data_IF_906882065220
#
_entry.id   IF_906882065220
#
_cell.length_a   1.000
_cell.length_b   1.000
_cell.length_c   1.000
_cell.angle_alpha   90.00
_cell.angle_beta   90.00
_cell.angle_gamma   90.00
#
_symmetry.space_group_name_H-M   'P 1'
#
loop_
_entity.id
_entity.type
_entity.pdbx_description
1 polymer ?
#
# COMPACT_ATOMS: atom_id res chain seq x y z
N UNK A 1 -8.67 10.69 21.94
CA UNK A 1 -9.18 10.11 20.46
C UNK A 1 -8.34 11.04 19.43
N UNK A 2 -7.64 10.52 17.69
CA UNK A 2 -6.92 11.29 17.14
C UNK A 2 -7.98 12.20 16.49
N UNK A 3 -7.60 13.65 15.55
CA UNK A 3 -7.80 14.35 15.45
C UNK A 3 -7.58 14.39 13.48
N UNK A 4 -8.61 14.28 13.26
CA UNK A 4 -8.38 13.75 11.63
C UNK A 4 -8.16 15.10 10.60
N UNK A 5 -6.89 15.55 10.52
CA UNK A 5 -7.09 16.75 9.74
C UNK A 5 -7.15 16.88 8.04
N UNK A 6 -6.94 15.31 7.67
CA UNK A 6 -6.58 15.27 6.19
C UNK A 6 -7.13 14.10 5.51
N UNK A 7 -7.04 13.83 4.32
CA UNK A 7 -7.23 12.14 3.54
C UNK A 7 -6.10 12.32 2.41
N UNK A 8 -5.45 10.89 2.37
CA UNK A 8 -4.90 10.78 1.77
C UNK A 8 -5.53 9.59 0.55
N UNK A 9 -5.56 9.73 -0.35
CA UNK A 9 -5.98 8.59 -1.46
C UNK A 9 -4.98 7.91 -2.18
N UNK A 10 -5.11 6.56 -2.16
CA UNK A 10 -3.71 5.55 -2.54
C UNK A 10 -4.67 4.58 -3.60
N UNK A 11 -4.70 4.14 -4.28
CA UNK A 11 -5.43 3.36 -5.48
C UNK A 11 -3.88 2.17 -5.54
N UNK A 12 -4.45 0.99 -5.26
CA UNK A 12 -3.75 -0.21 -4.87
C UNK A 12 -4.33 -0.83 -6.10
N UNK A 13 -3.58 -1.90 -6.33
CA UNK A 13 -3.42 -2.88 -7.11
C UNK A 13 -3.50 -4.26 -6.16
N UNK A 14 -4.32 -5.04 -5.65
CA UNK A 14 -4.59 -6.02 -5.18
C UNK A 14 -5.10 -7.44 -6.17
N UNK A 15 -4.54 -8.63 -5.68
CA UNK A 15 -5.21 -9.71 -6.31
C UNK A 15 -6.04 -9.91 -6.41
N UNK A 16 -7.09 -9.65 -5.62
CA UNK A 16 -8.64 -9.60 -5.60
C UNK A 16 -9.36 -8.51 -6.76
N UNK A 17 -7.90 -7.46 -7.05
CA UNK A 17 -8.83 -6.81 -7.60
C UNK A 17 -8.54 -4.75 -7.13
N UNK A 18 -8.97 -4.26 -7.86
CA UNK A 18 -7.80 -2.81 -7.35
C UNK A 18 -9.02 -1.93 -6.64
N UNK A 19 -8.43 -1.29 -5.81
CA UNK A 19 -8.54 -1.07 -4.26
C UNK A 19 -8.34 0.82 -4.55
N UNK A 20 -9.42 1.39 -3.39
CA UNK A 20 -9.32 2.76 -2.89
C UNK A 20 -8.99 3.10 -1.61
N UNK A 21 -7.47 2.70 -1.17
CA UNK A 21 -7.56 2.95 0.30
C UNK A 21 -7.74 4.45 0.51
N UNK A 22 -8.14 5.18 1.91
CA UNK A 22 -8.45 6.10 1.97
C UNK A 22 -7.39 6.43 3.08
N UNK A 23 -6.45 7.31 3.21
CA UNK A 23 -5.26 7.00 4.57
C UNK A 23 -5.94 8.24 5.16
N UNK A 24 -6.59 8.09 6.33
CA UNK A 24 -7.18 8.95 8.06
C UNK A 24 -5.73 10.28 8.14
N UNK A 25 -5.41 10.89 7.52
CA UNK A 25 -4.08 11.58 8.52
C UNK A 25 -4.84 12.69 9.52
N UNK A 26 -3.64 11.99 10.51
CA UNK A 26 -3.70 12.85 11.68
C UNK A 26 -2.86 13.70 12.76
N UNK A 27 -3.21 14.27 13.52
CA UNK A 27 -2.47 14.80 14.68
C UNK A 27 -2.65 14.90 15.47
N UNK A 28 -1.52 15.04 16.47
CA UNK A 28 -1.94 14.34 17.81
C UNK A 28 -2.62 15.58 18.74
N UNK A 29 -3.38 15.12 19.43
CA UNK A 29 -4.44 15.77 19.78
C UNK A 29 -4.56 16.83 21.40
N UNK A 30 -3.21 16.52 21.58
CA UNK A 30 -2.28 17.03 22.65
C UNK A 30 -1.27 18.39 21.91
N UNK A 31 -1.59 19.27 22.56
CA UNK A 31 -1.09 20.34 21.94
C UNK A 31 0.22 20.80 22.24
N UNK A 32 0.97 19.90 23.39
CA UNK A 32 1.88 20.63 24.04
C UNK A 32 2.88 19.28 23.67
N UNK A 33 2.55 18.25 22.50
CA UNK A 33 3.15 17.27 22.02
C UNK A 33 4.03 17.77 20.58
N UNK A 34 5.11 17.85 20.85
CA UNK A 34 6.15 17.95 19.70
C UNK A 34 5.68 17.12 18.07
N UNK A 35 4.86 16.34 18.33
CA UNK A 35 4.27 15.66 17.24
C UNK A 35 2.80 16.27 16.82
N UNK A 36 2.39 17.57 17.46
CA UNK A 36 1.45 18.63 17.26
C UNK A 36 0.93 18.78 16.03
N UNK A 37 2.28 19.65 15.49
CA UNK A 37 1.93 20.05 14.35
C UNK A 37 2.34 19.37 13.05
N UNK A 38 2.57 18.36 13.35
CA UNK A 38 3.28 17.19 12.16
C UNK A 38 1.93 16.03 11.97
N UNK A 39 1.43 16.50 10.62
CA UNK A 39 0.72 15.17 9.77
C UNK A 39 1.26 14.11 10.05
N UNK A 40 0.26 13.22 10.60
CA UNK A 40 1.02 11.97 10.42
C UNK A 40 0.52 10.73 9.19
N UNK A 41 0.46 9.68 9.10
CA UNK A 41 -0.03 8.59 8.37
C UNK A 41 -0.74 7.40 9.64
N UNK A 42 -2.18 6.97 9.50
CA UNK A 42 -2.56 5.92 10.54
C UNK A 42 -1.49 4.69 10.43
N UNK A 43 -0.95 4.24 11.77
CA UNK A 43 -0.43 2.76 12.03
C UNK A 43 -0.68 2.12 10.70
N UNK A 44 -2.36 1.66 11.01
CA UNK A 44 -2.86 0.89 10.13
C UNK A 44 -2.60 0.64 8.39
N UNK A 45 -2.00 2.25 7.96
CA UNK A 45 -1.84 1.91 6.73
C UNK A 45 -0.75 0.91 5.89
N UNK A 46 0.22 1.01 7.03
CA UNK A 46 1.57 -0.10 7.23
C UNK A 46 1.03 -1.29 6.76
N UNK A 47 0.08 -1.81 7.47
CA UNK A 47 -0.64 -3.18 7.01
C UNK A 47 -0.83 -3.55 6.00
N UNK A 48 -1.46 -2.55 4.82
CA UNK A 48 -2.17 -2.64 3.79
C UNK A 48 -1.51 -2.97 2.45
N UNK A 49 -0.45 -1.93 2.45
CA UNK A 49 0.42 -1.60 1.39
C UNK A 49 1.55 -1.38 1.66
N UNK A 50 2.96 -1.29 1.00
CA UNK A 50 4.29 -0.69 1.14
C UNK A 50 3.99 0.67 1.27
N UNK A 51 4.57 1.66 1.89
CA UNK A 51 4.80 2.80 1.95
C UNK A 51 5.05 3.06 0.61
N UNK A 52 4.74 4.30 -0.12
CA UNK A 52 4.60 5.03 -1.12
C UNK A 52 4.36 4.28 -2.82
N UNK A 53 3.88 2.43 -2.63
CA UNK A 53 3.87 2.04 -3.66
C UNK A 53 2.36 1.81 -3.62
N UNK A 54 2.03 1.09 -5.15
CA UNK A 54 1.10 1.11 -5.72
C UNK A 54 0.22 -0.25 -5.83
N UNK A 55 0.71 -1.18 -4.66
CA UNK A 55 0.26 -2.54 -4.78
C UNK A 55 0.06 -2.71 -3.48
N UNK A 56 -0.88 -3.89 -3.14
CA UNK A 56 -0.82 -4.39 -1.81
C UNK A 56 0.12 -5.50 -1.57
N UNK A 57 0.19 -5.91 -0.04
CA UNK A 57 1.01 -6.78 0.14
C UNK A 57 1.23 -8.23 -0.90
N UNK A 58 -0.03 -8.47 -0.94
CA UNK A 58 -0.44 -9.88 -1.28
C UNK A 58 0.19 -9.99 -2.85
N UNK A 59 0.41 -9.03 -3.59
CA UNK A 59 0.83 -8.57 -4.99
C UNK A 59 2.59 -8.64 -4.48
N UNK A 60 2.98 -7.87 -3.37
CA UNK A 60 4.37 -8.28 -3.49
C UNK A 60 5.19 -9.42 -2.85
N UNK A 61 3.91 -10.00 -2.01
CA UNK A 61 4.20 -11.54 -1.90
C UNK A 61 4.33 -12.72 -3.24
N UNK A 62 3.55 -12.64 -3.67
CA UNK A 62 3.12 -13.24 -5.02
C UNK A 62 4.37 -13.08 -6.09
N UNK A 63 4.96 -11.83 -6.20
CA UNK A 63 5.73 -11.71 -7.27
C UNK A 63 7.32 -11.78 -6.41
N UNK A 64 7.57 -11.78 -4.65
CA UNK A 64 8.46 -12.37 -4.04
C UNK A 64 8.59 -14.05 -4.56
N UNK A 65 7.32 -14.22 -4.38
CA UNK A 65 7.26 -15.85 -4.17
C UNK A 65 8.04 -16.67 -4.96
N UNK A 66 7.77 -15.79 -6.72
CA UNK A 66 7.89 -16.56 -8.12
C UNK A 66 9.48 -15.91 -8.75
N UNK A 67 9.71 -14.50 -7.85
CA UNK A 67 10.95 -14.34 -8.38
C UNK A 67 12.19 -15.03 -7.55
N UNK A 68 12.09 -15.44 -6.33
CA UNK A 68 12.72 -15.41 -5.54
C UNK A 68 13.13 -17.28 -4.80
N UNK A 69 11.58 -18.13 -5.29
CA UNK A 69 11.66 -18.97 -5.00
C UNK A 69 11.74 -19.92 -6.36
N UNK A 70 11.01 -19.49 -7.58
CA UNK A 70 10.57 -20.86 -8.35
C UNK A 70 11.73 -19.66 -9.54
N UNK A 71 12.24 -18.73 -8.98
CA UNK A 71 13.55 -18.32 -10.07
C UNK A 71 12.96 -17.67 -11.28
N UNK A 72 11.35 -17.16 -11.52
CA UNK A 72 10.94 -17.33 -12.55
C UNK A 72 11.17 -15.65 -13.44
N UNK A 73 11.38 -15.58 -14.41
CA UNK A 73 12.06 -14.40 -15.41
C UNK A 73 11.10 -13.13 -15.10
N UNK A 74 11.23 -12.08 -15.25
CA UNK A 74 10.71 -10.54 -14.89
C UNK A 74 9.51 -10.92 -15.93
N UNK A 75 9.75 -11.01 -17.53
CA UNK A 75 8.56 -11.03 -18.42
C UNK A 75 7.74 -11.91 -17.91
N UNK A 76 7.84 -13.10 -17.69
CA UNK A 76 7.07 -13.76 -17.27
C UNK A 76 6.69 -13.94 -16.19
N UNK A 77 6.65 -13.04 -14.95
CA UNK A 77 6.11 -12.35 -14.35
C UNK A 77 5.07 -11.47 -14.26
N UNK A 78 5.45 -10.14 -15.26
CA UNK A 78 4.52 -9.31 -15.83
C UNK A 78 3.44 -9.92 -16.68
N UNK A 79 3.94 -11.20 -17.28
CA UNK A 79 2.56 -11.80 -18.41
C UNK A 79 1.22 -12.51 -17.37
N UNK A 80 2.30 -12.86 -16.61
CA UNK A 80 0.74 -13.86 -15.23
C UNK A 80 0.47 -12.67 -14.26
N UNK A 81 0.56 -11.71 -14.32
CA UNK A 81 0.00 -10.51 -13.95
C UNK A 81 -1.04 -10.10 -14.70
N UNK A 82 -0.49 -9.69 -15.99
CA UNK A 82 -1.67 -9.46 -16.80
C UNK A 82 -2.67 -10.23 -17.09
N UNK A 83 -2.16 -11.14 -17.64
CA UNK A 83 -3.58 -12.67 -17.72
C UNK A 83 -4.60 -12.91 -16.87
N UNK A 84 -3.90 -13.18 -15.84
CA UNK A 84 -4.59 -13.40 -14.40
C UNK A 84 -5.59 -12.50 -13.40
N UNK A 85 -4.54 -11.41 -13.56
CA UNK A 85 -4.72 -10.07 -12.44
C UNK A 85 -5.39 -8.54 -13.39
N UNK A 86 -4.85 -9.04 -14.37
CA UNK A 86 -5.37 -7.54 -14.82
C UNK A 86 -4.17 -6.08 -14.56
N UNK A 87 -3.26 -6.82 -14.10
CA UNK A 87 -2.13 -5.38 -13.39
C UNK A 87 -1.35 -5.53 -14.53
N UNK A 88 -0.66 -4.12 -14.92
CA UNK A 88 -0.19 -3.55 -15.87
C UNK A 88 1.03 -2.96 -14.85
N UNK A 89 1.87 -2.36 -15.73
CA UNK A 89 3.34 -1.71 -15.29
C UNK A 89 3.03 -0.04 -15.09
#
# INVERSE_FOLDING_TARGET
MMHICDHRYRRLHTLEGPVQLVCKLNHCPDRDCPGHAKTKSPEQEASIAPPSWAIGWDVFCWIGHRRCSRHMSISLIQSELLDDYGIKR
#
